data_IF_721784060627
#
_entry.id   IF_721784060627
#
_cell.length_a   1.000
_cell.length_b   1.000
_cell.length_c   1.000
_cell.angle_alpha   90.00
_cell.angle_beta   90.00
_cell.angle_gamma   90.00
#
_symmetry.space_group_name_H-M   'P 1'
#
loop_
_entity.id
_entity.type
_entity.pdbx_description
1 polymer ?
#
# COMPACT_ATOMS: atom_id res chain seq x y z
N UNK A 1 -62.53 25.65 -25.33
CA UNK A 1 -63.29 24.28 -25.57
C UNK A 1 -63.09 24.19 -27.44
N UNK A 2 -62.39 22.84 -27.28
CA UNK A 2 -62.75 22.07 -28.22
C UNK A 2 -61.55 20.27 -27.46
N UNK A 3 -62.45 19.34 -27.18
CA UNK A 3 -61.35 18.12 -27.35
C UNK A 3 -61.59 17.26 -28.63
N UNK A 4 -60.82 16.30 -28.58
CA UNK A 4 -61.12 15.18 -29.18
C UNK A 4 -59.94 14.25 -29.34
N UNK A 5 -59.54 13.08 -28.00
CA UNK A 5 -59.79 11.94 -27.84
C UNK A 5 -59.13 10.87 -28.55
N UNK A 6 -58.34 9.92 -27.70
CA UNK A 6 -57.11 8.79 -27.92
C UNK A 6 -57.51 7.91 -29.03
N UNK A 7 -55.78 7.31 -29.37
CA UNK A 7 -56.21 5.85 -29.76
C UNK A 7 -54.63 5.40 -29.31
N UNK A 8 -54.44 4.65 -28.29
CA UNK A 8 -53.33 3.56 -28.14
C UNK A 8 -53.52 2.43 -28.96
N UNK A 9 -52.36 1.39 -29.19
CA UNK A 9 -52.34 0.14 -29.29
C UNK A 9 -50.89 -0.35 -29.39
N UNK A 10 -50.32 -1.05 -28.90
CA UNK A 10 -49.14 -1.31 -28.39
C UNK A 10 -48.81 -2.99 -29.82
N UNK A 11 -47.29 -2.99 -29.31
CA UNK A 11 -46.74 -4.10 -29.99
C UNK A 11 -45.90 -4.52 -31.31
N UNK A 12 -44.41 -4.39 -31.65
CA UNK A 12 -44.09 -5.13 -30.32
C UNK A 12 -42.43 -4.99 -31.14
N UNK A 13 -41.34 -5.40 -30.71
CA UNK A 13 -39.47 -6.14 -30.59
C UNK A 13 -39.00 -5.57 -31.88
N UNK A 14 -38.01 -4.97 -31.23
CA UNK A 14 -36.83 -5.34 -31.68
C UNK A 14 -35.94 -5.45 -30.15
N UNK A 15 -34.98 -6.79 -30.10
CA UNK A 15 -34.20 -6.81 -28.89
C UNK A 15 -32.96 -6.29 -29.28
N UNK A 16 -32.16 -5.49 -28.96
CA UNK A 16 -30.84 -5.39 -29.01
C UNK A 16 -30.88 -4.15 -27.37
N UNK A 17 -30.50 -5.33 -26.51
CA UNK A 17 -30.00 -5.34 -25.44
C UNK A 17 -28.50 -5.85 -25.85
N UNK A 18 -27.55 -5.19 -26.12
CA UNK A 18 -26.18 -5.83 -26.06
C UNK A 18 -26.53 -5.64 -23.87
N UNK A 19 -26.44 -6.54 -23.83
CA UNK A 19 -25.73 -6.64 -22.73
C UNK A 19 -24.18 -6.93 -22.97
N UNK A 20 -23.44 -5.73 -22.38
CA UNK A 20 -21.98 -6.10 -22.78
C UNK A 20 -21.52 -5.91 -21.07
N UNK A 21 -21.81 -7.01 -20.87
CA UNK A 21 -20.98 -7.60 -19.75
C UNK A 21 -19.29 -6.94 -20.20
N UNK A 22 -19.30 -5.61 -19.80
CA UNK A 22 -18.43 -5.50 -19.01
C UNK A 22 -17.75 -5.92 -17.87
N UNK A 23 -17.72 -6.73 -17.45
CA UNK A 23 -16.63 -7.50 -16.67
C UNK A 23 -16.01 -6.35 -16.31
N UNK A 24 -15.81 -5.10 -15.85
CA UNK A 24 -15.34 -4.29 -15.26
C UNK A 24 -14.75 -5.48 -14.00
N UNK A 25 -13.33 -6.21 -14.62
CA UNK A 25 -12.23 -6.34 -13.85
C UNK A 25 -11.94 -4.86 -12.92
N UNK A 26 -12.63 -5.06 -11.98
CA UNK A 26 -12.27 -3.73 -10.87
C UNK A 26 -11.12 -3.76 -10.77
N UNK A 27 -10.00 -3.02 -11.43
CA UNK A 27 -8.27 -3.00 -11.01
C UNK A 27 -8.18 -2.53 -9.89
N UNK A 28 -8.33 -3.04 -8.66
CA UNK A 28 -8.52 -2.73 -7.29
C UNK A 28 -7.07 -1.33 -7.54
N UNK A 29 -7.57 -0.35 -6.80
CA UNK A 29 -6.37 0.74 -7.45
C UNK A 29 -5.88 0.88 -6.19
N UNK A 30 -4.23 0.86 -6.31
CA UNK A 30 -3.66 1.53 -4.80
C UNK A 30 -4.65 2.54 -4.06
N UNK A 31 -4.51 1.90 -2.58
CA UNK A 31 -5.08 2.83 -1.53
C UNK A 31 -3.58 2.75 -0.28
N UNK A 32 -3.30 3.72 -0.20
CA UNK A 32 -2.34 3.74 1.54
C UNK A 32 -3.03 3.12 2.53
N UNK A 33 -4.52 3.45 2.78
CA UNK A 33 -5.09 3.48 3.54
C UNK A 33 -5.13 2.28 3.83
N UNK A 34 -5.26 1.57 5.16
CA UNK A 34 -5.29 0.08 5.61
C UNK A 34 -4.20 -0.48 6.54
N UNK A 35 -4.42 -1.12 7.40
CA UNK A 35 -3.57 -2.44 7.97
C UNK A 35 -2.58 -3.14 7.26
N UNK A 36 -1.02 -2.30 7.20
CA UNK A 36 0.20 -3.38 6.86
C UNK A 36 1.36 -4.03 7.45
N UNK A 37 1.67 -5.14 7.18
CA UNK A 37 2.49 -5.90 8.08
C UNK A 37 4.00 -5.92 7.05
N UNK A 38 5.31 -6.24 7.91
CA UNK A 38 6.17 -6.13 7.71
C UNK A 38 6.74 -7.30 7.00
N UNK A 39 7.28 -6.92 5.74
CA UNK A 39 7.08 -8.52 4.80
C UNK A 39 8.80 -9.07 4.85
N UNK A 40 9.39 -8.12 4.04
CA UNK A 40 10.81 -8.26 3.99
C UNK A 40 12.04 -7.20 3.89
N UNK A 41 12.94 -6.95 4.23
CA UNK A 41 13.88 -5.92 3.73
C UNK A 41 15.00 -6.53 2.61
N UNK A 42 14.80 -5.43 1.67
CA UNK A 42 15.59 -5.48 0.61
C UNK A 42 16.80 -4.47 0.34
N UNK A 43 18.04 -4.97 0.25
CA UNK A 43 19.32 -4.25 -0.15
C UNK A 43 19.53 -4.01 -1.10
N UNK A 44 19.91 -2.33 -1.98
CA UNK A 44 20.22 -2.40 -3.19
C UNK A 44 21.16 -1.31 -3.35
N UNK A 45 22.30 -1.86 -4.04
CA UNK A 45 23.61 -1.15 -4.04
C UNK A 45 23.77 0.05 -4.60
N UNK A 46 23.86 0.77 -3.78
CA UNK A 46 24.17 2.29 -4.09
C UNK A 46 25.10 2.82 -5.44
N UNK A 47 25.87 2.21 -5.53
CA UNK A 47 27.25 1.85 -6.44
C UNK A 47 26.37 1.46 -8.21
N UNK A 48 26.43 0.46 -8.04
CA UNK A 48 25.33 -0.20 -9.39
C UNK A 48 23.92 -0.48 -9.49
N UNK A 49 23.07 -0.04 -8.62
CA UNK A 49 21.98 -0.90 -8.26
C UNK A 49 21.18 -2.32 -8.34
N UNK A 50 22.73 -2.90 -7.59
CA UNK A 50 22.50 -4.31 -7.79
C UNK A 50 21.74 -4.51 -6.33
N UNK A 51 20.96 -5.81 -6.07
CA UNK A 51 20.37 -6.31 -5.03
C UNK A 51 21.37 -6.81 -4.39
N UNK A 52 21.81 -6.15 -3.07
CA UNK A 52 22.33 -6.78 -2.02
C UNK A 52 22.23 -8.28 -1.28
N UNK A 53 20.67 -7.56 -0.99
CA UNK A 53 20.18 -8.58 -0.24
C UNK A 53 19.14 -8.45 -0.36
N UNK A 54 17.58 -9.95 -0.42
CA UNK A 54 16.21 -9.66 -0.36
C UNK A 54 15.80 -11.19 0.76
N UNK A 55 15.70 -10.23 2.19
CA UNK A 55 15.51 -10.88 3.35
C UNK A 55 14.25 -10.72 4.19
N UNK A 56 13.10 -12.24 4.03
CA UNK A 56 12.45 -11.61 4.83
C UNK A 56 12.24 -11.39 6.34
N UNK A 57 11.50 -10.47 7.06
CA UNK A 57 11.17 -10.51 8.46
C UNK A 57 10.76 -11.67 9.01
N UNK A 58 11.36 -12.09 10.51
CA UNK A 58 11.25 -13.27 11.56
C UNK A 58 9.81 -13.02 11.96
N UNK A 59 9.18 -14.45 12.24
CA UNK A 59 7.45 -14.28 12.63
C UNK A 59 7.18 -13.40 13.31
N UNK A 60 7.90 -13.00 14.63
CA UNK A 60 7.37 -11.72 15.63
C UNK A 60 7.24 -10.66 14.89
N UNK A 61 8.15 -9.96 14.18
CA UNK A 61 8.10 -8.75 13.70
C UNK A 61 7.04 -8.81 12.89
N UNK A 62 7.14 -10.07 11.41
CA UNK A 62 5.93 -9.51 10.76
C UNK A 62 4.83 -9.53 11.15
N UNK A 63 3.93 -9.83 12.51
CA UNK A 63 3.32 -9.48 13.21
C UNK A 63 3.06 -8.08 13.08
N UNK A 64 3.60 -6.99 13.31
CA UNK A 64 3.79 -5.56 13.52
C UNK A 64 2.61 -5.27 12.65
N UNK A 65 2.51 -3.89 12.88
CA UNK A 65 1.24 -3.59 11.95
C UNK A 65 1.66 -2.23 11.85
N UNK A 66 1.42 -1.67 10.73
CA UNK A 66 1.62 -0.05 10.35
C UNK A 66 -0.03 0.46 9.75
N UNK A 67 -0.84 1.24 10.59
CA UNK A 67 -1.69 1.41 10.16
C UNK A 67 -2.32 2.47 9.49
N UNK A 68 -1.98 2.58 8.12
CA UNK A 68 -2.53 4.49 7.73
C UNK A 68 -3.92 4.56 7.83
N UNK A 69 -4.34 5.25 8.79
CA UNK A 69 -5.99 5.36 9.09
C UNK A 69 -5.95 6.78 8.14
N UNK A 70 -7.65 6.70 7.54
CA UNK A 70 -8.32 7.87 6.66
C UNK A 70 -7.82 9.13 7.58
N UNK A 71 -7.93 9.18 8.44
CA UNK A 71 -7.37 10.57 9.08
C UNK A 71 -5.71 11.46 9.11
N UNK A 72 -5.28 10.81 8.15
CA UNK A 72 -3.73 11.09 8.36
C UNK A 72 -3.52 10.97 9.56
N UNK A 73 -3.27 9.68 10.14
CA UNK A 73 -2.57 9.22 11.11
C UNK A 73 -2.08 8.13 10.76
N UNK A 74 -0.59 7.59 11.09
CA UNK A 74 -0.42 6.26 10.93
C UNK A 74 0.24 5.73 12.70
N UNK A 75 -0.80 4.91 13.00
CA UNK A 75 -0.40 4.12 14.01
C UNK A 75 0.56 2.56 13.53
N UNK A 76 1.23 2.85 14.33
CA UNK A 76 2.44 1.72 14.76
C UNK A 76 1.98 0.55 15.67
N UNK A 77 2.31 -0.73 15.58
CA UNK A 77 2.67 -1.36 17.10
C UNK A 77 3.65 -2.53 16.66
N UNK A 78 4.79 -2.63 17.21
CA UNK A 78 5.98 -3.06 16.78
C UNK A 78 6.14 -4.20 17.80
N UNK A 79 6.28 -5.37 17.07
CA UNK A 79 6.14 -7.10 18.34
C UNK A 79 7.78 -7.15 17.56
N UNK A 80 8.34 -7.74 18.87
CA UNK A 80 9.50 -8.22 19.12
C UNK A 80 9.56 -9.55 19.62
N UNK A 81 10.65 -10.41 19.81
CA UNK A 81 10.95 -11.42 20.80
C UNK A 81 11.71 -10.70 21.93
N UNK A 82 10.79 -10.99 22.97
CA UNK A 82 11.83 -10.98 24.02
C UNK A 82 12.60 -11.76 24.79
N UNK A 83 13.49 -11.84 26.12
CA UNK A 83 14.65 -12.32 26.27
C UNK A 83 14.27 -14.03 26.60
N UNK A 84 12.66 -14.05 26.52
CA UNK A 84 12.06 -15.13 27.17
C UNK A 84 11.77 -16.10 25.42
N UNK A 85 12.20 -15.41 24.59
CA UNK A 85 11.35 -15.83 23.41
C UNK A 85 9.98 -15.47 22.94
N UNK A 86 9.55 -15.10 23.88
CA UNK A 86 8.32 -15.07 23.23
C UNK A 86 7.89 -13.50 22.43
N UNK A 87 6.38 -13.58 21.74
CA UNK A 87 6.64 -12.15 20.70
C UNK A 87 5.32 -11.28 21.56
N UNK A 88 5.89 -10.24 21.68
CA UNK A 88 5.42 -8.95 22.54
C UNK A 88 5.71 -8.11 21.91
N UNK A 89 4.14 -6.91 21.97
CA UNK A 89 4.46 -5.82 21.99
C UNK A 89 5.63 -4.86 22.64
N UNK A 90 5.71 -4.23 21.74
CA UNK A 90 7.32 -3.09 22.50
C UNK A 90 6.42 -1.99 22.13
N UNK A 91 5.45 -1.17 21.48
CA UNK A 91 4.48 -0.49 22.05
C UNK A 91 3.74 0.15 20.99
N UNK A 92 2.99 1.23 21.19
CA UNK A 92 2.46 1.83 20.12
C UNK A 92 2.70 3.19 20.14
N UNK A 93 3.12 3.26 18.57
CA UNK A 93 3.16 4.95 18.18
C UNK A 93 1.98 5.72 17.10
N UNK A 94 2.24 7.17 17.58
CA UNK A 94 1.23 7.39 16.73
C UNK A 94 1.60 8.58 16.63
N UNK A 95 1.67 8.78 14.63
CA UNK A 95 2.33 10.01 14.30
C UNK A 95 1.61 10.29 13.05
N UNK A 96 1.45 12.01 12.82
CA UNK A 96 0.73 11.97 11.68
C UNK A 96 1.44 11.98 10.05
N UNK A 97 0.47 11.94 9.02
CA UNK A 97 1.26 11.08 7.86
C UNK A 97 0.12 11.90 7.05
N UNK A 98 0.92 12.27 5.49
CA UNK A 98 -0.02 12.85 4.48
C UNK A 98 0.51 11.73 3.22
N UNK A 99 -0.33 11.28 2.23
CA UNK A 99 -0.02 10.87 1.02
C UNK A 99 -0.93 11.57 -0.09
N UNK A 100 0.07 11.73 -1.27
CA UNK A 100 -0.79 12.02 -2.52
C UNK A 100 -0.27 10.64 -3.28
N UNK A 101 -1.46 10.18 -3.49
CA UNK A 101 -1.68 9.07 -5.02
C UNK A 101 -0.78 9.78 -6.17
N UNK A 102 -1.44 11.22 -6.81
CA UNK A 102 -0.99 11.32 -8.30
C UNK A 102 0.41 11.57 -7.70
N UNK A 103 0.54 12.21 -7.36
CA UNK A 103 2.28 12.49 -7.14
C UNK A 103 3.20 11.69 -6.76
N UNK A 104 2.76 10.74 -6.04
CA UNK A 104 3.77 9.43 -5.56
C UNK A 104 4.07 9.79 -4.24
N UNK A 105 3.63 11.04 -3.56
CA UNK A 105 4.47 11.26 -2.60
C UNK A 105 4.12 11.05 -0.72
N UNK A 106 4.79 10.33 0.07
CA UNK A 106 4.35 9.92 1.24
C UNK A 106 5.26 11.09 2.11
N UNK A 107 4.74 11.43 3.18
CA UNK A 107 5.32 12.20 4.12
C UNK A 107 5.09 11.67 5.69
N UNK A 108 5.80 11.38 6.46
CA UNK A 108 5.70 10.75 7.76
C UNK A 108 6.32 12.14 8.74
N UNK A 109 5.74 12.05 9.88
CA UNK A 109 6.27 13.07 11.00
C UNK A 109 7.02 14.92 9.84
N UNK A 110 6.30 14.54 8.75
CA UNK A 110 7.00 16.01 8.29
C UNK A 110 8.48 15.56 7.28
N UNK A 111 8.70 14.20 6.95
CA UNK A 111 9.71 13.79 6.07
C UNK A 111 9.36 13.36 5.18
N UNK A 112 9.97 13.53 4.15
CA UNK A 112 9.74 12.93 2.68
C UNK A 112 10.08 11.32 2.75
N UNK A 113 9.64 10.36 2.49
CA UNK A 113 9.80 9.41 2.40
C UNK A 113 9.63 8.89 0.84
N UNK A 114 10.86 8.09 0.48
CA UNK A 114 10.67 7.53 -1.28
C UNK A 114 10.29 6.44 -1.24
N UNK A 115 8.95 6.35 -1.73
CA UNK A 115 8.35 5.45 -2.56
C UNK A 115 8.65 4.45 -3.62
N UNK A 116 9.66 3.37 -3.57
CA UNK A 116 9.91 2.61 -4.48
C UNK A 116 9.02 2.09 -5.39
N UNK A 117 8.01 1.27 -4.64
CA UNK A 117 6.94 0.51 -5.16
C UNK A 117 5.46 0.17 -4.53
N UNK A 118 4.29 0.26 -5.39
CA UNK A 118 3.07 0.42 -4.58
C UNK A 118 1.99 -0.44 -5.36
N UNK A 119 1.53 -1.45 -5.32
CA UNK A 119 0.70 -2.27 -5.55
C UNK A 119 -0.59 -2.50 -4.68
N UNK A 120 -1.76 -2.70 -5.04
CA UNK A 120 -2.61 -3.34 -3.78
C UNK A 120 -2.40 -3.81 -2.36
N UNK A 121 -1.24 -5.08 -2.63
CA UNK A 121 -0.96 -5.72 -1.61
C UNK A 121 0.41 -5.58 -0.85
N UNK A 122 1.25 -4.41 -1.70
CA UNK A 122 2.50 -4.55 -1.53
C UNK A 122 3.22 -2.76 -1.49
N UNK A 123 3.75 -2.76 -0.47
CA UNK A 123 4.58 -1.08 -0.96
C UNK A 123 6.05 -1.37 -0.01
N UNK A 124 6.49 -0.86 -0.85
CA UNK A 124 8.06 -0.02 -0.89
C UNK A 124 8.38 1.07 -0.44
N UNK A 125 9.05 1.36 0.24
CA UNK A 125 9.95 2.47 1.40
C UNK A 125 10.99 2.06 1.48
N UNK A 126 11.96 3.34 1.24
CA UNK A 126 13.31 3.85 1.47
C UNK A 126 13.08 3.90 3.09
N UNK A 127 13.79 3.30 4.00
CA UNK A 127 13.94 3.41 5.45
C UNK A 127 14.82 4.22 6.04
N UNK A 128 16.36 3.76 5.07
CA UNK A 128 17.17 4.20 5.21
C UNK A 128 18.29 3.69 3.95
N UNK A 129 19.53 4.84 4.42
CA UNK A 129 20.43 5.24 3.44
C UNK A 129 21.65 4.34 4.37
N UNK A 130 22.63 3.42 4.26
CA UNK A 130 23.61 3.02 4.67
C UNK A 130 24.62 1.65 3.64
N UNK A 131 25.54 2.27 4.30
CA UNK A 131 26.66 1.37 3.69
C UNK A 131 26.94 -0.19 3.67
N UNK A 132 25.95 -0.63 3.58
CA UNK A 132 25.66 -1.93 3.94
C UNK A 132 26.89 -3.20 3.48
N UNK A 133 27.17 -2.77 2.52
CA UNK A 133 28.69 -3.60 1.64
C UNK A 133 30.11 -3.02 1.78
N UNK A 134 30.43 -1.80 2.97
CA UNK A 134 31.58 -1.67 3.27
C UNK A 134 32.20 -0.82 1.85
N UNK A 135 31.87 -0.71 0.83
CA UNK A 135 32.44 0.25 -0.20
C UNK A 135 32.95 1.77 -0.54
N UNK A 136 32.00 2.11 0.58
CA UNK A 136 32.15 3.92 0.87
C UNK A 136 30.91 4.36 0.05
N UNK A 137 29.96 3.79 -0.34
CA UNK A 137 28.77 4.67 -1.05
C UNK A 137 27.31 3.78 -0.53
N UNK A 138 26.72 4.79 0.56
CA UNK A 138 25.60 4.69 0.98
C UNK A 138 24.30 3.60 -0.15
N UNK A 139 23.88 2.28 0.20
CA UNK A 139 23.46 1.45 -0.46
C UNK A 139 21.55 1.76 0.20
N UNK A 140 20.55 1.70 -0.67
CA UNK A 140 19.18 1.61 -0.26
C UNK A 140 18.76 0.28 0.74
N UNK A 141 18.15 0.92 1.79
CA UNK A 141 17.61 -0.11 2.69
C UNK A 141 15.96 0.33 2.45
N UNK A 142 15.31 -1.16 1.62
CA UNK A 142 13.94 -0.76 1.24
C UNK A 142 13.14 -1.31 2.35
N UNK A 143 12.51 -1.08 3.22
CA UNK A 143 11.22 -1.65 4.12
C UNK A 143 10.14 -1.63 2.99
N UNK A 144 9.45 -3.62 3.06
CA UNK A 144 8.52 -3.55 2.34
C UNK A 144 7.64 -4.35 3.23
N UNK A 145 6.63 -3.88 2.87
CA UNK A 145 4.94 -3.66 3.54
C UNK A 145 3.94 -4.37 2.95
N UNK A 146 3.53 -5.49 3.40
CA UNK A 146 2.29 -6.29 2.74
C UNK A 146 1.03 -5.96 3.49
N UNK A 147 -0.18 -6.88 2.69
CA UNK A 147 -1.84 -6.96 3.22
C UNK A 147 -1.85 -8.32 3.03
#
# INVERSE_FOLDING_TARGET
MKKFFLLAIISSGFVFNSCSNDDDDQTEEFSIVGIWHPSREIVVSGNNGVTLSNTSYSGCYSTSTFDFKSNNTLVSNIFELNTSDNCVSTGIDTVPYTYDHNAKKLVIEGEDIEIVSRTVNELQIVSEYDDRNGDGIDDKVIFVLAR
#
